data_IF_799279292672
#
_entry.id   IF_799279292672
#
_cell.length_a   1.000
_cell.length_b   1.000
_cell.length_c   1.000
_cell.angle_alpha   90.00
_cell.angle_beta   90.00
_cell.angle_gamma   90.00
#
_symmetry.space_group_name_H-M   'P 1'
#
loop_
_entity.id
_entity.type
_entity.pdbx_description
1 polymer ?
#
# COMPACT_ATOMS: atom_id res chain seq x y z
N UNK A 1 7.89 -11.87 10.08
CA UNK A 1 7.20 -10.79 9.89
C UNK A 1 7.64 -10.32 8.37
N UNK A 2 6.51 -10.03 7.97
CA UNK A 2 6.52 -9.85 6.63
C UNK A 2 6.60 -7.75 6.38
N UNK A 3 7.04 -7.14 5.38
CA UNK A 3 6.68 -5.89 5.03
C UNK A 3 6.53 -5.78 3.40
N UNK A 4 5.70 -5.23 3.34
CA UNK A 4 5.13 -4.58 1.60
C UNK A 4 4.62 -3.91 1.24
N UNK A 5 5.57 -3.13 0.34
CA UNK A 5 5.57 -1.86 -0.21
C UNK A 5 4.51 -1.95 -2.27
N UNK A 6 3.20 -1.27 -2.00
CA UNK A 6 2.96 -0.98 -3.03
C UNK A 6 1.84 0.24 -3.56
N UNK A 7 1.80 0.15 -4.85
CA UNK A 7 0.73 1.36 -5.66
C UNK A 7 -0.68 1.08 -4.99
N UNK A 8 -1.55 1.82 -5.13
CA UNK A 8 -3.38 1.65 -4.80
C UNK A 8 -4.13 2.67 -5.90
N UNK A 9 -4.92 2.10 -6.08
CA UNK A 9 -6.29 2.98 -5.87
C UNK A 9 -6.30 4.27 -5.90
N UNK A 10 -6.32 5.62 -6.70
CA UNK A 10 -6.11 7.13 -6.27
C UNK A 10 -4.97 7.74 -5.76
N UNK A 11 -4.12 7.34 -6.83
CA UNK A 11 -2.75 7.85 -6.78
C UNK A 11 -2.53 7.49 -5.35
N UNK A 12 -2.76 6.65 -4.49
CA UNK A 12 -1.68 6.10 -3.64
C UNK A 12 -0.47 5.18 -3.51
N UNK A 13 0.33 5.42 -2.83
CA UNK A 13 1.79 4.42 -2.23
C UNK A 13 1.66 4.25 -0.74
N UNK A 14 1.56 2.73 -0.72
CA UNK A 14 1.19 1.84 0.82
C UNK A 14 2.33 1.29 0.97
N UNK A 15 2.11 1.31 2.36
CA UNK A 15 3.08 0.66 3.05
C UNK A 15 2.89 -0.80 3.93
N UNK A 16 2.91 -1.62 4.46
CA UNK A 16 1.84 -3.23 4.94
C UNK A 16 3.08 -3.75 6.00
N UNK A 17 2.68 -3.36 7.40
CA UNK A 17 3.10 -4.66 8.19
C UNK A 17 2.80 -5.82 8.70
N UNK A 18 2.69 -7.21 8.91
CA UNK A 18 2.45 -7.97 8.79
C UNK A 18 3.49 -8.88 10.35
N UNK A 19 2.91 -8.80 11.41
CA UNK A 19 3.64 -9.72 12.64
C UNK A 19 2.49 -10.66 12.69
N UNK A 20 2.91 -11.60 12.64
CA UNK A 20 2.55 -13.32 12.97
C UNK A 20 1.22 -12.93 14.56
N UNK A 21 0.37 -13.49 14.69
CA UNK A 21 -0.50 -13.07 15.68
C UNK A 21 -0.97 -11.97 16.12
N UNK A 22 -0.46 -10.78 15.55
CA UNK A 22 -0.65 -9.54 15.86
C UNK A 22 -1.47 -8.11 15.15
N UNK A 23 -1.02 -8.72 13.63
CA UNK A 23 -1.80 -8.01 12.60
C UNK A 23 -1.99 -8.65 11.98
N UNK A 24 -3.43 -7.83 11.12
CA UNK A 24 -4.05 -8.69 9.74
C UNK A 24 -3.18 -9.01 8.76
N UNK A 25 -3.66 -10.15 8.17
CA UNK A 25 -2.65 -10.48 6.34
C UNK A 25 -2.46 -9.17 6.00
N UNK A 26 -1.67 -9.26 5.29
CA UNK A 26 -1.56 -7.95 4.24
C UNK A 26 -2.71 -8.32 2.66
N UNK A 27 -2.47 -9.87 2.43
CA UNK A 27 -3.54 -10.42 1.60
C UNK A 27 -4.88 -10.02 1.79
N UNK A 28 -5.71 -10.34 3.03
CA UNK A 28 -6.79 -10.10 3.34
C UNK A 28 -7.25 -7.95 3.51
N UNK A 29 -5.78 -7.57 3.09
CA UNK A 29 -6.53 -5.80 3.11
C UNK A 29 -6.51 -5.82 1.54
N UNK A 30 -5.61 -6.56 0.58
CA UNK A 30 -5.72 -6.21 -0.80
C UNK A 30 -7.16 -6.75 -1.28
N UNK A 31 -8.17 -5.89 -1.96
CA UNK A 31 -8.95 -6.51 -2.33
C UNK A 31 -8.62 -7.54 -3.69
N UNK A 32 -9.65 -8.66 -3.69
CA UNK A 32 -9.64 -9.96 -4.73
C UNK A 32 -9.75 -9.33 -5.98
N UNK A 33 -10.45 -8.54 -6.00
CA UNK A 33 -10.71 -8.09 -7.79
C UNK A 33 -9.54 -7.61 -8.62
N UNK A 34 -8.39 -7.43 -7.52
CA UNK A 34 -7.36 -6.72 -8.39
C UNK A 34 -6.19 -8.46 -8.08
N UNK A 35 -6.57 -9.22 -7.47
CA UNK A 35 -5.29 -10.89 -7.68
C UNK A 35 -6.07 -11.97 -8.87
N UNK A 36 -7.30 -11.65 -9.19
CA UNK A 36 -8.05 -12.72 -9.89
C UNK A 36 -7.13 -11.86 -11.76
N UNK A 37 -7.32 -10.96 -11.68
CA UNK A 37 -6.42 -10.59 -12.82
C UNK A 37 -4.88 -11.20 -12.76
N UNK A 38 -4.54 -11.55 -14.03
CA UNK A 38 -3.27 -13.14 -14.02
C UNK A 38 -1.77 -12.05 -14.00
N UNK A 39 -1.21 -12.70 -12.42
CA UNK A 39 -0.57 -12.06 -11.71
C UNK A 39 0.87 -11.67 -12.45
N UNK A 40 1.21 -11.82 -13.82
CA UNK A 40 1.99 -10.68 -14.92
C UNK A 40 1.55 -10.27 -15.91
N UNK A 41 -0.28 -10.10 -16.23
CA UNK A 41 -0.63 -9.26 -17.36
C UNK A 41 -0.57 -7.65 -16.54
N UNK A 42 -0.03 -6.73 -17.77
CA UNK A 42 -0.26 -5.05 -17.73
C UNK A 42 -1.49 -5.40 -17.15
N UNK A 43 -2.14 -4.04 -16.50
CA UNK A 43 -3.02 -3.64 -16.40
C UNK A 43 -3.92 -3.11 -17.60
N UNK A 44 -4.43 -4.02 -18.66
CA UNK A 44 -4.71 -3.49 -19.98
C UNK A 44 -6.30 -3.03 -19.69
N UNK A 45 -7.16 -2.98 -17.92
CA UNK A 45 -8.30 -2.74 -18.28
C UNK A 45 -8.68 -1.18 -18.20
N UNK A 46 -9.78 -0.65 -19.11
CA UNK A 46 -9.83 0.67 -18.99
C UNK A 46 -10.58 0.93 -17.73
N UNK A 47 -10.06 1.83 -17.01
CA UNK A 47 -10.59 2.93 -16.05
C UNK A 47 -11.43 3.54 -16.44
N UNK A 48 -13.19 3.33 -15.59
CA UNK A 48 -14.14 4.23 -16.26
C UNK A 48 -13.95 5.64 -15.45
N UNK A 49 -13.47 6.44 -16.78
CA UNK A 49 -13.66 7.82 -16.06
C UNK A 49 -15.12 8.69 -16.57
N UNK A 50 -15.64 9.69 -15.47
CA UNK A 50 -16.81 9.89 -15.82
C UNK A 50 -16.94 10.86 -17.11
N UNK A 51 -15.82 11.21 -17.69
CA UNK A 51 -15.64 12.06 -19.09
C UNK A 51 -14.76 11.72 -20.00
N UNK A 52 -14.52 10.51 -20.17
CA UNK A 52 -13.85 9.66 -21.36
C UNK A 52 -12.55 10.22 -21.77
N UNK A 53 -11.99 10.15 -21.07
CA UNK A 53 -10.68 10.38 -21.14
C UNK A 53 -9.91 10.09 -20.18
N UNK A 54 -9.05 8.76 -20.38
CA UNK A 54 -8.45 7.64 -19.84
C UNK A 54 -7.31 8.33 -19.19
N UNK A 55 -7.08 8.75 -18.25
CA UNK A 55 -5.76 9.27 -17.30
C UNK A 55 -5.15 7.83 -17.07
N UNK A 56 -4.84 6.83 -18.28
CA UNK A 56 -4.02 5.69 -17.85
C UNK A 56 -2.50 5.88 -18.10
N UNK A 57 -2.55 6.40 -16.68
CA UNK A 57 -1.10 7.04 -16.20
C UNK A 57 -0.01 6.06 -15.35
N UNK A 58 0.40 5.01 -15.56
CA UNK A 58 1.02 4.40 -14.66
C UNK A 58 2.17 5.63 -14.21
N UNK A 59 1.61 6.02 -13.05
CA UNK A 59 2.67 7.07 -12.33
C UNK A 59 3.63 6.51 -11.90
N UNK A 60 5.34 6.98 -12.40
CA UNK A 60 6.36 5.80 -12.03
C UNK A 60 6.42 6.86 -10.28
N UNK A 61 6.58 7.73 -10.17
CA UNK A 61 6.30 8.74 -9.16
C UNK A 61 5.52 8.25 -7.79
N UNK A 62 4.69 7.13 -8.09
CA UNK A 62 4.08 6.50 -6.57
C UNK A 62 5.05 4.94 -6.60
N UNK A 63 5.27 4.23 -7.93
CA UNK A 63 6.50 3.47 -7.46
C UNK A 63 7.58 4.00 -6.23
N UNK A 64 8.07 5.03 -7.20
CA UNK A 64 9.22 5.28 -6.40
C UNK A 64 8.84 5.84 -4.71
N UNK A 65 7.61 6.56 -4.58
CA UNK A 65 7.02 6.70 -2.94
C UNK A 65 6.95 5.72 -2.37
N UNK A 66 6.72 4.45 -3.21
CA UNK A 66 6.49 2.87 -2.26
C UNK A 66 8.00 2.59 -1.87
N UNK A 67 8.70 2.50 -3.16
CA UNK A 67 10.11 1.84 -2.84
C UNK A 67 10.33 2.94 -1.26
N UNK A 68 10.58 4.56 -1.71
CA UNK A 68 11.12 5.22 -0.76
C UNK A 68 10.57 5.08 0.69
N UNK A 69 9.31 4.69 0.87
CA UNK A 69 8.21 4.44 2.15
C UNK A 69 9.32 2.86 2.75
N UNK A 70 9.33 1.96 2.11
CA UNK A 70 10.07 0.80 2.01
C UNK A 70 11.08 0.66 2.97
N UNK A 71 12.07 1.33 2.17
CA UNK A 71 13.30 1.90 2.27
C UNK A 71 13.64 2.53 3.70
N UNK A 72 12.53 3.66 3.98
CA UNK A 72 12.71 4.19 5.24
C UNK A 72 12.17 3.02 6.25
N UNK A 73 11.59 2.18 6.37
CA UNK A 73 10.96 1.77 6.83
C UNK A 73 12.20 0.39 7.84
N UNK A 74 12.80 -0.17 6.66
CA UNK A 74 13.90 -0.90 6.74
C UNK A 74 14.84 -0.24 7.24
N UNK A 75 15.16 1.14 7.14
CA UNK A 75 16.77 1.59 7.65
C UNK A 75 16.01 2.27 9.17
N UNK A 76 14.85 3.07 9.66
CA UNK A 76 14.45 2.77 10.96
C UNK A 76 14.36 1.55 11.67
N UNK A 77 14.15 0.68 11.21
CA UNK A 77 14.42 -0.98 11.90
C UNK A 77 16.00 -1.35 12.08
N UNK A 78 16.75 -1.25 11.11
CA UNK A 78 17.68 -1.09 11.27
C UNK A 78 18.79 -0.40 11.97
N UNK A 79 18.45 0.85 12.48
CA UNK A 79 18.68 1.79 13.51
C UNK A 79 18.04 2.15 14.58
N UNK A 80 16.67 2.00 14.60
CA UNK A 80 15.57 2.51 16.23
C UNK A 80 14.52 1.28 16.03
N UNK A 81 14.94 -0.19 15.79
CA UNK A 81 14.02 -1.00 15.62
C UNK A 81 12.59 -1.59 16.32
N UNK A 82 12.75 -0.83 18.32
CA UNK A 82 11.84 -1.18 18.51
C UNK A 82 10.69 -0.57 18.27
N UNK A 83 10.59 0.89 18.30
CA UNK A 83 9.39 1.34 18.27
C UNK A 83 8.71 0.88 16.83
N UNK A 84 8.80 1.11 16.12
CA UNK A 84 8.42 0.64 15.12
C UNK A 84 7.31 -0.61 14.71
N UNK A 85 8.33 -1.91 15.88
CA UNK A 85 7.39 -3.34 15.72
C UNK A 85 7.00 -3.21 16.72
N UNK A 86 6.92 -2.57 17.95
CA UNK A 86 6.21 -1.90 19.37
C UNK A 86 4.88 -1.48 18.99
N UNK A 87 4.74 -0.49 17.87
CA UNK A 87 3.99 -0.03 17.59
C UNK A 87 2.70 -0.53 16.82
N UNK A 88 1.00 -0.26 17.14
CA UNK A 88 -0.16 -0.57 16.73
C UNK A 88 -0.32 -0.40 14.91
N UNK A 89 0.47 0.55 14.81
CA UNK A 89 0.08 1.17 13.61
C UNK A 89 1.20 0.00 12.43
N UNK A 90 0.08 -0.48 11.08
CA UNK A 90 0.51 -1.90 10.86
C UNK A 90 0.46 -1.48 9.48
N UNK A 91 -0.24 -0.31 8.89
CA UNK A 91 -0.02 0.67 7.57
C UNK A 91 0.41 1.94 7.41
N UNK A 92 0.68 2.47 6.27
CA UNK A 92 1.18 3.84 6.31
C UNK A 92 0.41 3.89 4.73
N UNK A 93 -0.07 5.45 3.94
CA UNK A 93 -0.39 5.40 3.08
C UNK A 93 0.25 6.55 2.48
N UNK A 94 0.70 6.82 1.51
CA UNK A 94 0.59 8.43 0.54
C UNK A 94 -0.03 8.53 0.32
N UNK A 95 -1.41 9.62 -0.07
CA UNK A 95 -2.00 9.81 -1.26
C UNK A 95 -1.20 11.26 -1.61
N UNK A 96 -1.47 11.02 -2.96
CA UNK A 96 -0.86 12.34 -3.83
C UNK A 96 -2.74 12.95 -4.82
N UNK A 97 -2.75 14.11 -4.39
CA UNK A 97 -3.79 15.19 -4.88
C UNK A 97 -3.25 15.70 -6.38
N UNK A 98 -4.88 16.36 -7.07
CA UNK A 98 -4.20 15.88 -8.85
C UNK A 98 -2.99 17.49 -9.13
N UNK A 99 -3.09 17.08 -10.31
CA UNK A 99 -1.53 18.19 -10.52
C UNK A 99 -2.27 19.52 -10.32
N UNK A 100 -1.28 20.94 -9.58
CA UNK A 100 -1.83 22.12 -9.37
C UNK A 100 -2.19 21.87 -8.01
N UNK A 101 -2.41 20.78 -7.50
CA UNK A 101 -2.69 21.01 -5.86
C UNK A 101 -1.21 20.38 -5.11
N UNK A 102 -0.52 20.73 -4.57
CA UNK A 102 0.55 20.54 -3.90
C UNK A 102 0.10 19.83 -2.45
N UNK A 103 -0.75 18.81 -2.08
CA UNK A 103 -1.15 17.90 -1.23
C UNK A 103 -1.01 16.15 -1.43
N UNK A 104 0.52 16.10 -0.86
CA UNK A 104 0.54 14.61 -0.56
C UNK A 104 -0.09 14.82 1.23
N UNK A 105 -0.90 13.59 1.19
CA UNK A 105 -1.06 13.26 2.79
C UNK A 105 -0.60 11.77 3.18
N UNK A 106 -0.05 12.21 4.04
CA UNK A 106 0.39 10.58 5.12
C UNK A 106 -0.84 10.29 5.64
N UNK A 107 -1.32 9.43 5.75
CA UNK A 107 -2.31 8.39 6.29
C UNK A 107 -1.35 6.87 7.41
N UNK A 108 -1.94 6.65 8.24
CA UNK A 108 -1.60 5.12 9.28
C UNK A 108 -3.09 4.83 9.70
N UNK A 109 -2.64 3.59 9.80
CA UNK A 109 -4.30 2.70 10.12
C UNK A 109 -3.27 1.62 11.18
N UNK A 110 -4.48 1.26 11.92
CA UNK A 110 -4.18 -0.29 12.69
C UNK A 110 -5.32 -1.22 11.99
N UNK A 111 -4.93 -2.20 11.33
CA UNK A 111 -5.54 -3.20 11.51
C UNK A 111 -5.59 -4.73 12.09
N UNK A 112 -6.45 -4.60 13.16
CA UNK A 112 -6.65 -5.88 14.24
C UNK A 112 -6.49 -7.50 12.94
N UNK A 113 -6.07 -8.57 13.74
CA UNK A 113 -5.96 -9.80 13.14
C UNK A 113 -7.32 -10.40 12.94
N UNK A 114 -7.79 -10.64 11.79
CA UNK A 114 -8.69 -10.91 11.17
C UNK A 114 -9.02 -12.83 11.59
N UNK A 115 -10.27 -13.53 12.34
CA UNK A 115 -9.86 -14.66 12.41
C UNK A 115 -10.99 -15.67 11.15
N UNK A 116 -11.25 -15.26 10.39
CA UNK A 116 -11.34 -15.44 8.86
C UNK A 116 -10.51 -15.89 7.55
N UNK A 117 -9.34 -15.16 8.03
CA UNK A 117 -7.95 -14.89 6.82
C UNK A 117 -7.71 -16.72 6.60
N UNK A 118 -7.76 -16.77 5.73
CA UNK A 118 -7.54 -18.74 5.13
C UNK A 118 -5.74 -18.28 4.68
N UNK A 119 -5.01 -17.46 5.44
CA UNK A 119 -3.44 -17.33 4.83
C UNK A 119 -2.70 -17.38 6.89
N UNK A 120 -3.78 -17.85 7.74
CA UNK A 120 -2.94 -17.83 8.96
C UNK A 120 -1.90 -18.14 9.42
#
# INVERSE_FOLDING_TARGET
MVVHATTGTGWTAELHRHLRERDDCIACRIPEEQSKQSPFACADGEVPTSDGDSTDAALPFLSAAAGLLLARFLDAMAHSGSHLLAGTRNHWAITFGPPGIRTARLNSRHWAPRDDCAHR
#
